data_IF_530466922283
#
_entry.id   IF_530466922283
#
_cell.length_a   1.000
_cell.length_b   1.000
_cell.length_c   1.000
_cell.angle_alpha   90.00
_cell.angle_beta   90.00
_cell.angle_gamma   90.00
#
_symmetry.space_group_name_H-M   'P 1'
#
loop_
_entity.id
_entity.type
_entity.pdbx_description
1 polymer ?
#
# COMPACT_ATOMS: atom_id res chain seq x y z
N UNK A 1 35.78 -52.96 -6.41
CA UNK A 1 35.71 -52.61 -7.51
C UNK A 1 35.04 -51.01 -7.61
N UNK A 2 36.21 -50.24 -8.14
CA UNK A 2 35.86 -48.64 -7.34
C UNK A 2 35.76 -48.27 -9.29
N UNK A 3 34.99 -47.72 -9.03
CA UNK A 3 34.69 -46.43 -10.90
C UNK A 3 35.26 -45.39 -10.53
N UNK A 4 35.83 -44.70 -10.78
CA UNK A 4 36.33 -43.39 -10.98
C UNK A 4 36.43 -43.16 -12.20
N UNK A 5 34.56 -41.47 -12.03
CA UNK A 5 34.42 -41.15 -13.02
C UNK A 5 35.22 -39.54 -13.17
N UNK A 6 36.44 -39.21 -13.82
CA UNK A 6 37.08 -38.34 -13.67
C UNK A 6 36.38 -36.97 -14.53
N UNK A 7 35.90 -35.71 -14.04
CA UNK A 7 34.89 -34.75 -14.52
C UNK A 7 36.24 -34.16 -15.74
N UNK A 8 35.77 -33.83 -17.26
CA UNK A 8 36.62 -33.01 -17.55
C UNK A 8 35.86 -31.83 -17.71
N UNK A 9 36.77 -30.75 -17.18
CA UNK A 9 36.11 -29.67 -17.25
C UNK A 9 36.52 -28.98 -18.22
N UNK A 10 35.79 -28.78 -19.42
CA UNK A 10 35.60 -27.74 -20.47
C UNK A 10 35.85 -26.60 -20.15
N UNK A 11 36.58 -25.81 -19.83
CA UNK A 11 37.07 -23.71 -19.45
C UNK A 11 36.98 -23.39 -21.44
N UNK A 12 35.64 -22.64 -21.72
CA UNK A 12 35.64 -22.36 -22.35
C UNK A 12 36.37 -20.61 -22.40
N UNK A 13 37.75 -20.55 -22.56
CA UNK A 13 38.02 -19.45 -22.41
C UNK A 13 37.65 -18.72 -23.70
N UNK A 14 36.53 -17.30 -23.02
CA UNK A 14 35.93 -16.30 -23.88
C UNK A 14 37.00 -15.69 -24.44
N UNK A 15 37.60 -15.69 -25.88
CA UNK A 15 38.45 -14.82 -26.30
C UNK A 15 38.17 -13.53 -25.71
N UNK A 16 39.38 -13.11 -24.40
CA UNK A 16 39.98 -11.28 -24.61
C UNK A 16 40.70 -11.14 -25.31
N UNK A 17 39.39 -10.21 -26.40
CA UNK A 17 40.29 -8.90 -27.35
C UNK A 17 40.50 -8.34 -26.44
N UNK A 18 42.36 -8.04 -26.06
CA UNK A 18 43.18 -7.65 -25.34
C UNK A 18 43.24 -5.71 -26.13
N UNK A 19 42.17 -5.04 -25.39
CA UNK A 19 42.12 -3.63 -26.11
C UNK A 19 43.67 -3.18 -25.19
N UNK A 20 44.72 -3.06 -26.06
CA UNK A 20 46.14 -2.32 -25.78
C UNK A 20 45.96 -0.80 -25.26
N UNK A 21 46.18 -0.66 -23.76
CA UNK A 21 46.18 0.74 -23.63
C UNK A 21 46.90 1.81 -24.26
N UNK A 22 45.86 2.64 -25.07
CA UNK A 22 46.66 3.19 -26.00
C UNK A 22 45.75 3.42 -27.45
N UNK A 23 45.18 2.46 -27.86
CA UNK A 23 44.52 2.32 -29.06
C UNK A 23 43.34 2.55 -28.71
N UNK A 24 42.10 3.54 -29.19
CA UNK A 24 40.71 3.67 -28.86
C UNK A 24 39.93 2.34 -29.22
N UNK A 25 39.10 1.96 -28.68
CA UNK A 25 38.17 0.54 -28.57
C UNK A 25 37.33 0.91 -29.08
N UNK A 26 37.77 2.01 -30.46
CA UNK A 26 36.05 2.90 -30.96
C UNK A 26 35.78 1.11 -31.98
N UNK A 27 34.48 1.00 -31.96
CA UNK A 27 34.46 -0.77 -32.47
C UNK A 27 33.79 -0.14 -34.06
N UNK A 28 34.67 -1.21 -34.51
CA UNK A 28 34.80 -0.85 -35.56
C UNK A 28 33.80 -0.86 -37.18
N UNK A 29 32.86 0.09 -36.84
CA UNK A 29 31.45 0.19 -38.08
C UNK A 29 31.69 1.21 -39.26
N UNK A 30 33.01 1.72 -39.16
CA UNK A 30 33.41 2.42 -40.43
C UNK A 30 33.49 1.51 -41.73
N UNK A 31 33.62 0.07 -41.73
CA UNK A 31 33.56 -1.15 -42.73
C UNK A 31 31.74 -1.54 -43.21
N UNK A 32 31.24 -1.32 -42.12
CA UNK A 32 30.03 -2.17 -42.09
C UNK A 32 28.32 -1.26 -42.96
N UNK A 33 27.89 -1.89 -44.33
CA UNK A 33 27.22 -1.32 -44.61
C UNK A 33 25.89 -0.27 -44.06
N UNK A 34 25.40 0.45 -44.15
CA UNK A 34 23.90 0.94 -43.44
C UNK A 34 22.50 0.14 -43.74
N UNK A 35 22.77 -0.46 -44.59
CA UNK A 35 22.10 -1.70 -45.32
C UNK A 35 22.19 -2.78 -43.94
N UNK A 36 23.19 -3.34 -43.52
CA UNK A 36 23.39 -4.39 -42.33
C UNK A 36 22.89 -3.80 -41.40
N UNK A 37 23.49 -2.66 -40.85
CA UNK A 37 22.71 -2.16 -39.51
C UNK A 37 21.11 -2.23 -39.38
N UNK A 38 20.47 -1.78 -40.45
CA UNK A 38 18.90 -1.72 -40.72
C UNK A 38 18.62 -2.97 -40.44
N UNK A 39 19.47 -3.80 -41.10
CA UNK A 39 18.51 -5.48 -41.24
C UNK A 39 18.83 -6.01 -39.79
N UNK A 40 20.23 -5.63 -39.28
CA UNK A 40 20.51 -6.27 -37.85
C UNK A 40 19.20 -5.69 -36.73
N UNK A 41 19.10 -4.39 -36.74
CA UNK A 41 18.00 -3.50 -36.33
C UNK A 41 16.43 -4.30 -36.46
N UNK A 42 16.24 -4.68 -37.27
CA UNK A 42 14.98 -5.09 -37.71
C UNK A 42 14.95 -6.37 -36.92
N UNK A 43 16.00 -7.56 -37.07
CA UNK A 43 16.29 -8.86 -36.66
C UNK A 43 16.01 -8.41 -34.97
N UNK A 44 16.59 -7.49 -34.37
CA UNK A 44 16.65 -7.15 -32.91
C UNK A 44 14.93 -6.83 -32.48
N UNK A 45 14.30 -6.25 -33.61
CA UNK A 45 13.57 -5.93 -32.96
C UNK A 45 11.99 -7.09 -32.91
N UNK A 46 12.50 -7.86 -34.08
CA UNK A 46 11.69 -9.29 -33.93
C UNK A 46 11.78 -10.30 -33.57
N UNK A 47 13.13 -10.12 -32.39
CA UNK A 47 13.45 -11.19 -31.39
C UNK A 47 13.07 -10.18 -29.81
N UNK A 48 12.30 -9.17 -30.13
CA UNK A 48 11.69 -8.96 -28.77
C UNK A 48 10.32 -9.91 -28.13
N UNK A 49 10.73 -10.25 -27.47
CA UNK A 49 9.22 -10.91 -26.44
C UNK A 49 8.16 -10.20 -26.17
N UNK A 50 7.27 -10.43 -25.66
CA UNK A 50 6.02 -9.68 -24.80
C UNK A 50 6.33 -10.24 -23.46
N UNK A 51 6.60 -9.43 -22.66
CA UNK A 51 6.40 -9.16 -21.22
C UNK A 51 5.61 -8.35 -20.62
N UNK A 52 5.65 -8.78 -19.17
CA UNK A 52 5.17 -8.23 -18.64
C UNK A 52 5.17 -6.77 -17.62
N UNK A 53 4.40 -5.70 -17.50
CA UNK A 53 4.99 -4.74 -16.44
C UNK A 53 4.29 -4.89 -15.46
N UNK A 54 4.71 -4.72 -14.04
CA UNK A 54 4.01 -4.85 -13.14
C UNK A 54 4.17 -3.78 -12.08
N UNK A 55 3.23 -2.70 -11.90
CA UNK A 55 4.03 -2.05 -10.81
C UNK A 55 2.85 -1.01 -9.98
N UNK A 56 3.37 -0.63 -8.69
CA UNK A 56 2.39 0.08 -8.10
C UNK A 56 1.05 0.99 -8.29
N UNK A 57 0.21 0.45 -7.86
CA UNK A 57 -1.60 1.50 -8.09
C UNK A 57 -0.78 3.30 -7.50
N UNK A 58 -0.57 4.30 -8.29
CA UNK A 58 -0.80 5.18 -7.12
C UNK A 58 -2.05 5.70 -6.56
N UNK A 59 -2.72 5.42 -6.88
CA UNK A 59 -4.24 5.39 -6.05
C UNK A 59 -4.44 4.38 -4.73
N UNK A 60 -3.30 3.19 -5.02
CA UNK A 60 -3.28 2.98 -3.29
C UNK A 60 -1.73 2.74 -2.34
N UNK A 61 -1.03 4.02 -2.92
CA UNK A 61 0.30 4.69 -2.65
C UNK A 61 -0.59 5.96 -1.74
N UNK A 62 -0.69 5.11 0.07
CA UNK A 62 -1.17 6.30 1.00
C UNK A 62 -0.03 7.87 1.13
N UNK A 63 -0.63 8.97 0.20
CA UNK A 63 0.37 9.56 -0.34
C UNK A 63 0.00 11.10 1.02
N UNK A 64 0.95 11.27 1.73
CA UNK A 64 0.81 12.04 2.17
C UNK A 64 1.72 13.03 2.72
N UNK A 65 1.99 14.17 2.66
CA UNK A 65 3.10 15.80 2.48
C UNK A 65 4.25 15.17 3.27
N UNK A 66 5.41 15.51 2.77
CA UNK A 66 6.48 15.07 3.74
C UNK A 66 6.79 13.59 4.35
N UNK A 67 5.81 12.37 3.69
CA UNK A 67 6.46 11.09 3.73
C UNK A 67 6.25 10.48 2.49
N UNK A 68 7.68 9.97 2.31
CA UNK A 68 8.54 9.28 1.41
C UNK A 68 7.41 8.22 1.49
N UNK A 69 7.21 7.31 -0.23
CA UNK A 69 6.74 6.20 -0.30
C UNK A 69 7.40 5.51 -1.51
N UNK A 70 7.53 4.16 -1.67
CA UNK A 70 8.42 3.17 -2.24
C UNK A 70 7.11 3.18 -3.85
N UNK A 71 7.48 3.43 -5.06
CA UNK A 71 6.85 3.06 -6.30
C UNK A 71 8.08 1.99 -6.64
N UNK A 72 7.01 1.12 -6.95
CA UNK A 72 8.03 -0.45 -7.81
C UNK A 72 7.55 -0.48 -9.13
N UNK A 73 8.50 -1.06 -9.92
CA UNK A 73 7.47 -1.46 -11.10
C UNK A 73 8.98 -2.77 -11.54
N UNK A 74 8.17 -3.97 -11.87
CA UNK A 74 8.95 -5.01 -12.41
C UNK A 74 8.08 -5.37 -13.57
N UNK A 75 9.52 -6.28 -14.28
CA UNK A 75 9.51 -6.75 -15.47
C UNK A 75 9.64 -7.75 -15.15
N UNK A 76 8.59 -8.87 -15.94
CA UNK A 76 8.70 -10.37 -16.58
C UNK A 76 8.29 -11.20 -17.40
N UNK A 77 9.25 -11.59 -17.40
CA UNK A 77 8.33 -12.80 -19.24
C UNK A 77 7.48 -13.82 -18.87
N UNK A 78 7.09 -14.07 -17.69
CA UNK A 78 5.78 -14.72 -17.09
C UNK A 78 4.25 -14.02 -16.59
N UNK A 79 3.17 -15.09 -17.36
CA UNK A 79 2.16 -14.10 -16.80
C UNK A 79 1.71 -15.20 -15.67
N UNK A 80 2.04 -14.87 -14.06
CA UNK A 80 1.58 -15.06 -13.44
C UNK A 80 0.30 -14.26 -12.69
N UNK A 81 -0.50 -14.71 -11.66
CA UNK A 81 -1.34 -13.70 -10.86
C UNK A 81 -1.03 -12.65 -10.90
N UNK A 82 -1.99 -11.51 -11.14
CA UNK A 82 -0.85 -10.11 -10.75
C UNK A 82 -1.61 -9.83 -9.14
N UNK A 83 -0.77 -9.28 -7.80
CA UNK A 83 -0.72 -8.93 -6.36
C UNK A 83 -1.81 -8.00 -6.50
N UNK A 84 -2.38 -8.34 -5.18
CA UNK A 84 -3.04 -6.94 -4.75
C UNK A 84 -2.64 -5.50 -4.56
N UNK A 85 -3.23 -4.78 -5.02
CA UNK A 85 -2.53 -3.42 -4.94
C UNK A 85 -1.27 -2.61 -6.27
N UNK A 86 -1.10 -3.87 -7.05
CA UNK A 86 -0.54 -3.38 -8.44
C UNK A 86 -1.67 -3.38 -9.55
N UNK A 87 -1.23 -3.00 -10.48
CA UNK A 87 -1.77 -2.97 -11.74
C UNK A 87 -0.93 -2.82 -13.01
N UNK A 88 -1.07 -3.95 -13.87
CA UNK A 88 -0.35 -4.52 -14.84
C UNK A 88 -0.60 -3.85 -16.22
N UNK A 89 0.76 -4.64 -16.90
CA UNK A 89 0.02 -4.01 -18.76
C UNK A 89 1.43 -4.15 -19.69
N UNK A 90 1.23 -4.82 -20.70
CA UNK A 90 1.54 -5.95 -21.34
C UNK A 90 2.71 -5.14 -22.37
N UNK A 91 4.02 -5.10 -22.78
CA UNK A 91 5.17 -4.54 -22.88
C UNK A 91 6.23 -5.58 -23.49
N UNK A 92 6.52 -4.92 -25.09
CA UNK A 92 7.47 -5.67 -25.25
C UNK A 92 9.16 -5.42 -24.95
N UNK A 93 9.44 -6.53 -24.63
CA UNK A 93 11.09 -6.56 -23.54
C UNK A 93 12.11 -7.07 -24.65
N UNK A 94 13.55 -7.31 -24.35
CA UNK A 94 14.25 -7.75 -24.89
C UNK A 94 15.82 -7.10 -24.69
N UNK A 95 17.01 -7.82 -24.86
CA UNK A 95 17.93 -7.13 -24.27
C UNK A 95 17.97 -5.91 -22.55
N UNK A 96 18.84 -4.89 -23.20
CA UNK A 96 18.63 -3.79 -22.34
C UNK A 96 17.14 -3.09 -22.34
N UNK A 97 16.93 -3.30 -20.84
CA UNK A 97 15.58 -2.14 -21.30
C UNK A 97 15.77 -0.98 -19.89
N UNK A 98 15.22 0.32 -20.05
CA UNK A 98 14.77 1.24 -18.98
C UNK A 98 14.03 1.66 -18.85
N UNK A 99 13.29 1.65 -17.48
CA UNK A 99 12.16 1.97 -17.00
C UNK A 99 12.26 3.70 -16.08
N UNK A 100 11.53 4.62 -16.49
CA UNK A 100 11.55 5.55 -16.29
C UNK A 100 10.26 6.45 -15.47
N UNK A 101 10.07 6.75 -14.22
CA UNK A 101 9.17 7.25 -13.94
C UNK A 101 9.30 8.63 -13.81
N UNK A 102 8.46 9.64 -14.38
CA UNK A 102 8.16 11.15 -14.20
C UNK A 102 7.05 11.26 -13.16
N UNK A 103 7.29 12.51 -12.37
CA UNK A 103 6.23 13.04 -11.53
C UNK A 103 6.43 13.99 -11.80
N UNK A 104 5.09 14.89 -11.55
CA UNK A 104 4.85 16.49 -11.78
C UNK A 104 3.43 16.26 -10.73
N UNK A 105 3.52 17.89 -10.49
CA UNK A 105 2.46 18.20 -9.75
C UNK A 105 2.70 18.23 -7.79
N UNK A 106 2.07 17.41 -7.28
CA UNK A 106 2.17 17.21 -5.34
C UNK A 106 3.41 16.69 -5.28
N UNK A 107 3.75 15.97 -6.13
CA UNK A 107 5.19 14.95 -5.57
C UNK A 107 6.28 14.71 -6.60
N UNK A 108 7.58 14.80 -6.02
CA UNK A 108 8.74 14.40 -6.83
C UNK A 108 8.99 12.94 -6.70
N UNK A 109 9.51 12.69 -8.00
CA UNK A 109 10.38 10.96 -7.74
C UNK A 109 11.98 11.04 -8.43
N UNK A 110 12.61 9.71 -7.05
CA UNK A 110 14.12 9.72 -7.22
C UNK A 110 13.96 8.33 -7.53
N UNK A 111 14.74 7.89 -8.70
CA UNK A 111 15.21 6.26 -9.14
C UNK A 111 16.15 6.11 -7.99
N UNK A 112 16.54 4.74 -7.33
CA UNK A 112 16.91 4.51 -6.42
C UNK A 112 17.78 3.51 -7.28
N UNK A 113 16.95 2.55 -7.86
CA UNK A 113 17.82 1.33 -8.87
C UNK A 113 18.44 2.25 -9.68
N UNK A 114 19.50 0.92 -10.69
CA UNK A 114 19.94 1.38 -11.95
C UNK A 114 18.74 1.70 -12.86
N UNK A 115 19.44 2.60 -13.84
CA UNK A 115 18.60 3.54 -15.22
C UNK A 115 18.00 2.18 -16.44
N UNK A 116 18.93 0.98 -16.30
CA UNK A 116 19.39 0.26 -17.71
C UNK A 116 19.15 -1.30 -16.81
N UNK A 117 18.95 -2.13 -17.41
CA UNK A 117 18.54 -3.54 -17.09
C UNK A 117 18.66 -4.68 -18.05
N UNK A 118 19.24 -6.00 -17.79
CA UNK A 118 19.04 -6.59 -18.55
C UNK A 118 17.88 -7.40 -18.78
N UNK A 119 16.93 -8.12 -18.88
CA UNK A 119 15.61 -8.07 -19.71
C UNK A 119 15.71 -9.47 -20.65
N UNK A 120 16.17 -10.73 -20.31
CA UNK A 120 15.76 -12.19 -21.22
C UNK A 120 15.02 -12.49 -21.14
N UNK A 121 13.86 -13.22 -22.16
CA UNK A 121 12.88 -13.71 -22.45
C UNK A 121 13.22 -15.47 -22.12
N UNK A 122 14.78 -15.88 -21.46
CA UNK A 122 14.41 -16.74 -21.37
C UNK A 122 13.93 -17.51 -20.34
N UNK A 123 13.23 -18.72 -20.29
CA UNK A 123 12.01 -19.51 -18.97
C UNK A 123 13.31 -19.30 -17.95
N UNK A 124 14.52 -20.19 -17.88
CA UNK A 124 15.32 -20.19 -16.87
C UNK A 124 15.42 -19.43 -16.06
N UNK A 125 15.54 -17.91 -16.25
CA UNK A 125 15.82 -16.56 -15.64
C UNK A 125 14.65 -16.20 -15.05
N UNK A 126 14.15 -17.25 -13.61
CA UNK A 126 12.85 -16.65 -13.02
C UNK A 126 12.96 -15.33 -12.21
N UNK A 127 13.93 -14.86 -12.86
CA UNK A 127 14.21 -13.63 -11.98
C UNK A 127 13.45 -12.32 -13.00
N UNK A 128 12.76 -11.51 -11.92
CA UNK A 128 12.09 -10.35 -12.60
C UNK A 128 12.75 -9.28 -12.09
N UNK A 129 12.89 -8.49 -12.98
CA UNK A 129 13.78 -7.18 -13.48
C UNK A 129 13.18 -6.10 -12.70
N UNK A 130 13.73 -5.71 -11.52
CA UNK A 130 12.81 -4.69 -10.55
C UNK A 130 13.58 -2.94 -11.09
N UNK A 131 12.72 -2.06 -10.37
CA UNK A 131 12.77 -0.91 -10.88
C UNK A 131 12.25 0.04 -9.25
N UNK A 132 12.84 0.92 -9.04
CA UNK A 132 12.21 1.81 -7.77
C UNK A 132 12.88 2.64 -7.44
N UNK A 133 11.32 3.88 -7.00
CA UNK A 133 11.65 4.83 -6.75
C UNK A 133 11.21 5.65 -5.59
N UNK A 134 11.86 6.43 -4.94
CA UNK A 134 11.09 6.98 -3.94
C UNK A 134 10.56 8.10 -4.20
N UNK A 135 8.76 8.37 -4.16
CA UNK A 135 7.90 9.15 -4.39
C UNK A 135 8.18 10.29 -2.91
N UNK A 136 8.55 11.29 -2.94
CA UNK A 136 8.07 12.42 -2.13
C UNK A 136 7.46 13.63 -2.34
N UNK A 137 5.57 13.47 -1.73
CA UNK A 137 5.25 14.02 -1.77
C UNK A 137 5.29 15.55 -1.33
N UNK A 138 5.11 16.66 -1.94
CA UNK A 138 5.96 17.75 -1.45
C UNK A 138 4.55 18.83 -1.26
N UNK A 139 3.35 18.65 -1.13
CA UNK A 139 2.02 19.80 -1.32
C UNK A 139 0.98 18.41 -1.50
N UNK A 140 -0.07 19.29 -0.57
CA UNK A 140 -1.44 18.89 -0.82
C UNK A 140 -1.55 19.01 -2.31
N UNK A 141 -2.82 17.65 -3.18
CA UNK A 141 -3.35 17.80 -4.13
C UNK A 141 -2.99 16.83 -4.78
N UNK A 142 -3.24 16.99 -6.40
CA UNK A 142 -3.14 15.95 -7.36
C UNK A 142 -1.43 15.84 -7.42
N UNK A 143 -0.92 14.12 -7.49
CA UNK A 143 0.46 14.16 -8.30
C UNK A 143 -0.46 13.35 -9.36
N UNK A 144 0.83 13.45 -10.71
CA UNK A 144 0.47 12.56 -11.70
C UNK A 144 1.92 12.22 -11.83
N UNK A 145 2.02 10.88 -12.31
CA UNK A 145 2.67 10.15 -12.40
C UNK A 145 3.16 9.46 -14.15
N UNK A 146 4.02 9.34 -14.67
CA UNK A 146 4.24 8.77 -16.23
C UNK A 146 5.52 7.28 -16.26
N UNK A 147 4.98 6.84 -16.37
CA UNK A 147 5.60 5.71 -16.28
C UNK A 147 5.87 4.99 -18.22
N UNK A 148 7.65 5.48 -18.66
CA UNK A 148 7.91 4.87 -19.74
C UNK A 148 8.72 3.95 -20.08
N UNK A 149 8.25 2.62 -20.24
CA UNK A 149 9.66 1.40 -21.07
C UNK A 149 10.08 1.57 -22.32
N UNK A 150 11.19 1.59 -22.09
CA UNK A 150 12.26 1.38 -23.50
C UNK A 150 13.16 0.19 -23.30
N UNK A 151 12.95 -0.28 -24.57
CA UNK A 151 13.96 -1.20 -25.40
C UNK A 151 15.02 -0.44 -26.10
N UNK A 152 16.02 -1.14 -25.75
CA UNK A 152 17.41 -0.15 -26.38
C UNK A 152 18.21 -1.67 -27.09
N UNK A 153 18.24 -1.68 -28.38
CA UNK A 153 19.44 -2.38 -29.16
C UNK A 153 20.83 -2.63 -28.25
N UNK A 154 20.91 -3.75 -27.67
CA UNK A 154 22.49 -4.23 -26.73
C UNK A 154 22.72 -2.68 -25.76
N UNK A 155 23.82 -2.64 -25.62
CA UNK A 155 24.03 -1.33 -24.47
C UNK A 155 24.16 -0.13 -25.42
N UNK A 156 23.93 0.05 -26.69
CA UNK A 156 23.77 1.05 -27.11
C UNK A 156 22.54 2.12 -26.62
N UNK A 157 22.45 3.64 -27.42
CA UNK A 157 21.29 4.68 -26.92
C UNK A 157 20.16 4.57 -28.38
N UNK A 158 20.29 2.99 -29.15
CA UNK A 158 19.30 3.11 -30.30
C UNK A 158 17.69 2.21 -29.71
N UNK A 159 16.76 2.95 -29.47
CA UNK A 159 15.78 2.40 -29.42
C UNK A 159 14.93 1.42 -30.41
N UNK A 160 14.91 0.57 -29.93
CA UNK A 160 14.28 -0.54 -30.34
C UNK A 160 12.66 -0.71 -30.07
N UNK A 161 12.06 -0.26 -29.07
CA UNK A 161 11.06 -0.16 -28.74
C UNK A 161 10.54 1.03 -27.05
N UNK A 162 9.81 1.92 -27.61
CA UNK A 162 8.93 2.68 -26.93
C UNK A 162 7.59 2.21 -26.39
N UNK A 163 6.67 2.17 -25.18
CA UNK A 163 5.76 1.76 -24.78
C UNK A 163 5.16 3.82 -25.06
N UNK A 164 4.05 3.99 -25.31
CA UNK A 164 3.29 5.07 -24.46
C UNK A 164 2.95 5.05 -23.61
N UNK A 165 4.01 6.44 -22.69
CA UNK A 165 3.90 6.68 -20.95
C UNK A 165 2.41 6.06 -20.59
N UNK A 166 2.52 5.02 -19.57
CA UNK A 166 1.17 5.00 -18.49
C UNK A 166 1.21 6.24 -17.55
N UNK A 167 -0.27 6.77 -17.75
CA UNK A 167 -0.29 7.84 -16.73
C UNK A 167 -1.57 7.37 -16.17
N UNK A 168 -1.29 8.16 -14.85
CA UNK A 168 -1.81 7.82 -13.35
C UNK A 168 -2.28 8.59 -12.72
N UNK A 169 -3.02 8.75 -12.04
CA UNK A 169 -2.72 9.91 -10.59
C UNK A 169 -3.23 10.05 -9.30
N UNK A 170 -2.67 10.53 -8.70
CA UNK A 170 -3.25 10.24 -7.04
C UNK A 170 -3.13 11.12 -6.39
N UNK A 171 -4.05 11.43 -4.78
CA UNK A 171 -4.49 12.37 -4.78
C UNK A 171 -3.37 12.62 -3.15
N UNK A 172 -2.61 13.30 -3.15
CA UNK A 172 -1.49 13.61 -2.10
C UNK A 172 -2.43 14.61 -1.01
N UNK A 173 -2.54 13.57 0.39
CA UNK A 173 -3.34 14.42 1.51
C UNK A 173 -2.26 15.12 2.12
N UNK A 174 -2.96 16.58 2.35
CA UNK A 174 -2.11 17.38 3.64
C UNK A 174 -1.47 16.43 4.83
N UNK A 175 -0.29 17.25 4.94
CA UNK A 175 0.29 15.88 6.55
C UNK A 175 -1.04 16.77 7.45
N UNK A 176 -1.17 15.45 8.21
CA UNK A 176 -1.73 15.80 9.53
C UNK A 176 -1.93 17.35 10.00
N UNK A 177 -2.75 18.60 10.26
CA UNK A 177 -2.25 19.56 11.05
C UNK A 177 -1.55 18.82 12.39
N UNK A 178 -0.64 18.77 12.53
CA UNK A 178 -0.18 18.15 14.00
C UNK A 178 -0.85 19.09 14.28
N UNK A 179 -1.71 18.61 15.13
CA UNK A 179 -1.69 19.50 16.58
C UNK A 179 -0.74 19.15 17.47
N UNK A 180 -0.02 20.03 17.65
CA UNK A 180 1.58 20.79 17.52
C UNK A 180 2.49 19.56 18.36
N UNK A 181 3.84 19.54 18.52
CA UNK A 181 4.18 18.83 19.80
C UNK A 181 3.49 18.50 21.61
N UNK A 182 2.17 19.25 21.42
CA UNK A 182 1.74 19.14 22.67
C UNK A 182 0.28 18.60 22.23
N UNK A 183 -0.05 17.56 21.19
CA UNK A 183 -1.33 17.56 21.05
C UNK A 183 -1.39 16.16 22.03
N UNK A 184 -0.53 15.43 22.33
CA UNK A 184 -0.29 14.50 23.80
C UNK A 184 -0.49 14.91 24.73
N UNK A 185 -0.45 15.92 25.03
CA UNK A 185 -0.46 16.67 25.75
C UNK A 185 -2.49 16.88 26.72
N UNK A 186 -2.87 17.87 25.07
CA UNK A 186 -4.39 17.87 25.28
C UNK A 186 -5.00 16.58 25.45
N UNK A 187 -4.37 15.45 25.25
CA UNK A 187 -5.07 14.12 25.24
C UNK A 187 -5.01 13.72 26.07
N UNK A 188 -3.45 14.02 26.98
CA UNK A 188 -3.05 13.63 28.71
C UNK A 188 -4.18 14.23 29.57
N UNK A 189 -4.10 15.46 28.79
CA UNK A 189 -4.94 16.13 29.87
C UNK A 189 -6.50 16.02 30.53
N UNK A 190 -7.08 15.38 29.03
CA UNK A 190 -8.35 14.89 28.90
C UNK A 190 -8.82 13.78 30.15
N UNK A 191 -7.46 12.76 29.85
CA UNK A 191 -7.57 11.73 30.47
C UNK A 191 -7.59 12.11 31.61
N UNK A 192 -6.47 12.65 32.07
CA UNK A 192 -6.20 13.10 33.83
C UNK A 192 -7.37 14.30 34.01
N UNK A 193 -8.33 14.72 33.47
CA UNK A 193 -9.76 14.83 33.80
C UNK A 193 -10.67 14.12 34.00
N UNK A 194 -10.64 13.16 33.36
CA UNK A 194 -11.66 12.23 33.24
C UNK A 194 -11.67 11.54 34.76
N UNK A 195 -10.26 11.51 35.11
CA UNK A 195 -9.79 10.48 35.89
C UNK A 195 -9.88 11.42 37.20
N UNK A 196 -9.97 12.41 37.53
CA UNK A 196 -10.15 13.35 38.51
C UNK A 196 -11.66 13.60 38.48
N UNK A 197 -12.66 13.51 37.54
CA UNK A 197 -13.98 13.27 37.39
C UNK A 197 -14.60 12.04 38.35
N UNK A 198 -13.80 10.85 37.79
CA UNK A 198 -14.37 9.60 38.54
C UNK A 198 -13.72 9.47 39.82
N UNK A 199 -12.74 9.99 40.70
CA UNK A 199 -12.07 10.34 41.92
C UNK A 199 -12.91 11.19 42.49
N UNK A 200 -13.42 11.72 42.02
CA UNK A 200 -14.36 12.71 43.24
C UNK A 200 -15.54 11.94 43.01
N UNK A 201 -16.31 11.07 42.34
CA UNK A 201 -17.66 10.33 42.60
C UNK A 201 -17.23 9.25 43.42
N UNK A 202 -16.13 8.81 43.20
CA UNK A 202 -15.80 7.95 44.54
C UNK A 202 -15.47 8.41 45.45
N UNK A 203 -14.87 9.50 46.08
CA UNK A 203 -14.59 10.19 47.22
C UNK A 203 -15.57 10.64 47.69
N UNK A 204 -16.65 11.15 46.83
CA UNK A 204 -18.42 11.59 47.19
C UNK A 204 -18.88 10.23 47.82
N UNK A 205 -18.30 8.61 47.05
CA UNK A 205 -19.23 7.55 47.53
C UNK A 205 -18.65 7.62 49.29
N UNK A 206 -17.57 7.63 49.03
CA UNK A 206 -16.77 7.10 50.80
C UNK A 206 -17.23 8.54 51.69
N UNK A 207 -17.50 9.34 51.34
CA UNK A 207 -17.92 10.24 52.34
C UNK A 207 -19.73 9.94 53.01
N UNK A 208 -20.41 9.28 52.21
CA UNK A 208 -21.56 9.09 52.44
C UNK A 208 -21.70 7.64 53.34
N UNK A 209 -20.67 6.47 52.84
CA UNK A 209 -20.37 5.33 53.79
C UNK A 209 -19.65 5.64 55.21
N UNK A 210 -19.05 6.38 55.10
CA UNK A 210 -18.47 6.87 56.27
C UNK A 210 -19.71 7.74 57.27
N UNK A 211 -20.27 8.66 57.09
CA UNK A 211 -21.35 9.24 57.27
C UNK A 211 -22.52 8.39 57.99
N UNK A 212 -22.83 7.39 56.87
CA UNK A 212 -23.83 6.30 57.17
C UNK A 212 -23.33 5.38 58.55
N UNK A 213 -22.02 4.93 58.27
CA UNK A 213 -21.62 3.99 59.54
C UNK A 213 -21.09 5.17 61.14
N UNK A 214 -21.28 6.44 60.88
CA UNK A 214 -20.97 7.56 61.93
C UNK A 214 -22.51 7.27 62.49
N UNK A 215 -23.30 7.04 61.50
CA UNK A 215 -24.90 8.02 62.35
C UNK A 215 -25.25 6.53 63.04
N UNK A 216 -24.28 5.54 62.16
CA UNK A 216 -24.91 3.65 63.04
C UNK A 216 -24.30 3.95 64.35
N UNK A 217 -23.31 4.04 64.15
CA UNK A 217 -22.65 4.38 65.55
C UNK A 217 -23.12 5.02 66.74
N UNK A 218 -23.62 5.97 66.56
CA UNK A 218 -24.51 7.04 67.61
C UNK A 218 -25.25 6.89 67.70
N UNK A 219 -26.16 5.93 66.61
CA UNK A 219 -27.39 5.27 67.01
C UNK A 219 -27.60 4.49 68.12
N UNK A 220 -26.72 3.20 68.21
CA UNK A 220 -26.49 2.39 68.67
C UNK A 220 -25.68 2.58 70.45
N UNK A 221 -25.40 4.03 70.22
CA UNK A 221 -25.02 4.85 72.10
C UNK A 221 -26.15 5.14 72.42
N UNK A 222 -27.10 5.49 71.96
CA UNK A 222 -28.15 6.41 72.12
C UNK A 222 -29.36 4.99 72.93
N UNK A 223 -29.04 4.17 73.26
CA UNK A 223 -30.18 2.86 73.42
C UNK A 223 -29.59 2.89 75.21
N UNK A 224 -29.71 3.95 75.73
CA UNK A 224 -29.98 4.17 77.35
C UNK A 224 -30.70 5.15 78.07
N UNK A 225 -32.02 5.42 77.50
CA UNK A 225 -32.52 6.61 78.20
C UNK A 225 -34.19 6.17 77.67
N UNK A 226 -35.16 5.82 78.41
CA UNK A 226 -36.90 6.33 78.13
C UNK A 226 -37.48 5.34 76.89
N UNK A 227 -38.69 4.35 77.85
CA UNK A 227 -39.65 4.02 77.54
C UNK A 227 -40.25 5.05 78.57
N UNK A 228 -41.46 5.28 78.52
CA UNK A 228 -42.88 4.18 77.98
C UNK A 228 -43.78 5.05 77.33
N UNK A 229 -44.82 3.95 77.19
CA UNK A 229 -46.33 3.54 77.38
C UNK A 229 -47.13 4.31 75.82
N UNK A 230 -47.78 3.83 75.39
CA UNK A 230 -48.96 3.51 75.08
C UNK A 230 -50.10 4.42 74.04
N UNK A 231 -51.06 4.21 73.59
CA UNK A 231 -52.23 3.49 73.44
C UNK A 231 -52.51 3.34 71.73
N UNK A 232 -53.07 1.73 71.06
CA UNK A 232 -54.51 1.56 70.68
C UNK A 232 -54.51 2.28 69.02
N UNK A 233 -54.97 0.90 68.86
CA UNK A 233 -56.13 1.40 66.91
C UNK A 233 -55.78 0.52 65.98
N UNK A 234 -55.73 -0.46 65.75
CA UNK A 234 -55.60 -0.57 64.09
C UNK A 234 -57.20 -0.93 63.51
N UNK A 235 -57.84 -1.17 62.69
CA UNK A 235 -57.01 -1.74 61.50
C UNK A 235 -57.81 -1.43 60.01
N UNK A 236 -57.90 -1.85 58.73
CA UNK A 236 -57.55 -2.72 58.12
C UNK A 236 -57.35 -2.37 56.60
N UNK A 237 -57.25 -3.45 55.46
CA UNK A 237 -57.40 -3.81 54.32
C UNK A 237 -56.66 -3.79 53.11
N UNK A 238 -56.33 -4.66 52.50
CA UNK A 238 -55.82 -5.31 51.11
C UNK A 238 -54.86 -4.47 50.26
N UNK A 239 -54.59 -5.46 49.43
CA UNK A 239 -54.78 -6.22 48.25
C UNK A 239 -54.07 -6.50 47.30
N UNK A 240 -53.33 -7.26 46.70
CA UNK A 240 -53.03 -7.68 45.23
C UNK A 240 -51.92 -7.60 44.84
N UNK A 241 -50.87 -8.76 44.95
CA UNK A 241 -51.03 -10.70 43.61
C UNK A 241 -49.88 -9.77 42.47
N UNK A 242 -49.08 -10.33 42.45
CA UNK A 242 -48.80 -11.21 41.37
C UNK A 242 -48.77 -10.68 39.89
N UNK A 243 -47.63 -10.65 38.89
CA UNK A 243 -47.58 -10.99 37.22
C UNK A 243 -46.40 -10.21 37.06
N UNK A 244 -45.14 -10.84 36.88
CA UNK A 244 -44.68 -12.12 35.50
C UNK A 244 -45.13 -11.15 34.25
N UNK A 245 -44.21 -10.82 33.66
CA UNK A 245 -44.44 -10.91 32.24
C UNK A 245 -42.96 -10.39 32.04
N UNK A 246 -41.75 -10.74 31.24
CA UNK A 246 -41.50 -11.88 30.10
C UNK A 246 -42.26 -10.87 28.86
N UNK A 247 -41.18 -10.42 28.12
CA UNK A 247 -41.38 -9.54 26.62
C UNK A 247 -40.34 -8.99 26.22
N UNK A 248 -39.74 -9.25 25.12
CA UNK A 248 -39.88 -10.03 23.86
C UNK A 248 -38.22 -9.88 23.01
N UNK A 249 -38.45 -10.48 22.37
CA UNK A 249 -37.80 -9.93 20.91
C UNK A 249 -38.18 -9.65 20.18
N UNK A 250 -37.53 -8.79 19.31
CA UNK A 250 -37.22 -7.83 18.45
C UNK A 250 -35.87 -8.78 17.45
N UNK A 251 -36.27 -9.30 16.36
CA UNK A 251 -36.05 -9.63 15.72
C UNK A 251 -36.16 -8.67 13.78
N UNK A 252 -35.44 -7.68 13.48
CA UNK A 252 -35.91 -7.00 12.20
C UNK A 252 -34.32 -6.88 11.31
N UNK A 253 -34.78 -7.32 10.41
CA UNK A 253 -34.52 -7.33 9.03
C UNK A 253 -33.03 -6.62 8.89
N UNK A 254 -32.25 -7.23 7.94
CA UNK A 254 -32.50 -7.42 6.60
C UNK A 254 -32.48 -6.34 5.18
N UNK A 255 -31.61 -5.62 4.94
CA UNK A 255 -31.63 -5.33 3.56
C UNK A 255 -30.44 -5.27 2.79
N UNK A 256 -30.68 -5.87 1.78
CA UNK A 256 -30.24 -6.37 0.49
C UNK A 256 -29.51 -4.83 -0.09
N UNK A 257 -28.68 -4.71 -0.17
CA UNK A 257 -28.51 -3.60 -1.70
C UNK A 257 -27.78 -3.89 -2.61
N UNK A 258 -28.36 -5.07 -3.68
CA UNK A 258 -27.67 -5.44 -5.11
C UNK A 258 -27.65 -3.96 -5.31
N UNK A 259 -26.56 -3.54 -6.01
CA UNK A 259 -26.08 -2.82 -7.07
C UNK A 259 -25.56 -3.46 -8.35
N UNK A 260 -26.79 -3.66 -9.08
CA UNK A 260 -26.84 -3.84 -10.71
C UNK A 260 -26.75 -2.58 -11.36
N UNK A 261 -25.30 -2.10 -12.07
CA UNK A 261 -25.46 -1.41 -13.00
C UNK A 261 -23.89 -1.91 -13.93
N UNK A 262 -24.54 -2.20 -15.16
CA UNK A 262 -25.01 -1.66 -16.35
C UNK A 262 -24.65 -1.04 -17.41
N UNK A 263 -23.46 -1.40 -18.05
CA UNK A 263 -23.43 -0.76 -19.75
C UNK A 263 -22.39 -1.14 -20.23
N UNK A 264 -22.59 -1.96 -21.42
CA UNK A 264 -21.75 -2.24 -22.69
C UNK A 264 -21.59 -0.72 -23.14
N UNK A 265 -20.89 -0.54 -24.20
CA UNK A 265 -20.53 0.56 -24.82
C UNK A 265 -20.12 -0.44 -26.08
N UNK A 266 -20.56 -0.88 -27.38
CA UNK A 266 -20.06 -1.28 -28.40
C UNK A 266 -20.15 0.16 -29.45
N UNK A 267 -18.91 0.75 -29.75
CA UNK A 267 -18.66 1.66 -30.90
C UNK A 267 -18.13 1.45 -31.91
N UNK A 268 -18.04 1.13 -32.79
CA UNK A 268 -17.45 1.53 -34.38
C UNK A 268 -16.52 1.47 -34.81
N UNK A 269 -15.55 0.71 -35.43
CA UNK A 269 -14.83 0.57 -36.07
C UNK A 269 -15.19 1.59 -37.40
N UNK A 270 -14.22 2.81 -38.17
CA UNK A 270 -14.41 3.31 -39.35
C UNK A 270 -13.43 2.19 -40.47
N UNK A 271 -13.77 1.25 -41.02
CA UNK A 271 -13.31 0.80 -42.28
C UNK A 271 -12.71 2.78 -43.22
N UNK A 272 -11.66 3.28 -43.41
CA UNK A 272 -11.71 3.75 -44.30
C UNK A 272 -10.63 3.38 -45.68
N UNK A 273 -11.06 2.87 -46.31
CA UNK A 273 -9.98 2.79 -48.07
C UNK A 273 -10.20 3.86 -48.81
N UNK A 274 -9.26 4.58 -49.26
CA UNK A 274 -8.82 5.37 -50.38
C UNK A 274 -7.36 5.16 -50.48
#
# INVERSE_FOLDING_TARGET
MAASLGSVLSIMTAGEGQCTAGASCEPDWQGRGEGDFIEELNRARQQLFTGRLDYTKPATLHLAVEKPVYFHAQISGRWNAVQKGRASAKVAVGGQVKVALHCSGAATCTPISSKRQLVTGDRRFKEATAWVWEVTPKKAGTARFALTVTSYYEDTETVLYEKPPIIVQAKVKAAPKDEGPFAWFADLYGWVKKMLEELALLAGALAVILGLWAAWKTRNSASAANLPSSTGTSPPASGGSAGQQAQGVQQQQSATATTTTSSATSGNSPSGTA
#
